data_IF_160553966053
#
_entry.id   IF_160553966053
#
_cell.length_a   1.000
_cell.length_b   1.000
_cell.length_c   1.000
_cell.angle_alpha   90.00
_cell.angle_beta   90.00
_cell.angle_gamma   90.00
#
_symmetry.space_group_name_H-M   'P 1'
#
loop_
_entity.id
_entity.type
_entity.pdbx_description
1 polymer ?
#
# COMPACT_ATOMS: atom_id res chain seq x y z
N UNK A 1 -18.29 -4.67 7.30
CA UNK A 1 -17.47 -3.29 7.90
C UNK A 1 -16.47 -3.46 7.90
N UNK A 2 -15.36 -2.70 6.90
CA UNK A 2 -14.25 -3.01 6.84
C UNK A 2 -13.45 -1.55 7.68
N UNK A 3 -12.56 -2.41 8.38
CA UNK A 3 -11.20 -1.00 9.14
C UNK A 3 -10.01 -1.15 8.17
N UNK A 4 -9.49 0.13 7.92
CA UNK A 4 -8.29 -0.15 6.68
C UNK A 4 -7.21 1.06 7.47
N UNK A 5 -6.70 0.39 8.33
CA UNK A 5 -5.45 1.07 8.95
C UNK A 5 -3.96 1.86 8.02
N UNK A 6 -3.38 2.40 7.89
CA UNK A 6 -2.64 3.11 6.78
C UNK A 6 -1.16 2.81 8.04
N UNK A 7 -0.66 1.86 7.49
CA UNK A 7 0.64 1.38 8.11
C UNK A 7 2.13 2.26 7.47
N UNK A 8 2.02 2.82 6.76
CA UNK A 8 2.61 3.34 5.95
C UNK A 8 2.54 4.59 5.01
N UNK A 9 2.49 5.81 4.94
CA UNK A 9 2.38 6.65 3.91
C UNK A 9 3.50 7.19 3.23
N UNK A 10 4.54 7.25 3.48
CA UNK A 10 5.67 7.76 3.06
C UNK A 10 6.08 6.97 1.36
N UNK A 11 6.99 7.56 0.35
CA UNK A 11 7.70 7.06 -0.82
C UNK A 11 8.53 6.07 -0.38
N UNK A 12 9.65 5.46 -1.21
CA UNK A 12 10.66 4.45 -1.55
C UNK A 12 11.65 4.66 -0.79
N UNK A 13 12.12 6.14 -0.34
CA UNK A 13 12.87 6.66 1.08
C UNK A 13 12.36 6.69 2.33
N UNK A 14 11.44 6.37 2.44
CA UNK A 14 10.60 7.01 3.86
C UNK A 14 10.77 8.67 4.35
N UNK A 15 9.75 8.87 5.09
CA UNK A 15 10.17 10.52 5.57
C UNK A 15 10.47 10.00 7.09
N UNK A 16 11.82 11.04 7.44
CA UNK A 16 12.96 11.74 7.01
C UNK A 16 13.55 10.66 5.60
N UNK A 17 14.08 11.42 4.75
CA UNK A 17 15.22 11.45 3.97
C UNK A 17 16.37 11.20 4.97
N UNK A 18 17.28 10.33 4.63
CA UNK A 18 18.39 10.49 5.41
C UNK A 18 19.76 11.13 4.71
N UNK A 19 19.92 12.00 5.88
CA UNK A 19 20.67 13.30 5.68
C UNK A 19 19.92 14.10 5.43
N UNK A 20 18.81 14.10 5.10
CA UNK A 20 17.95 15.58 5.10
C UNK A 20 17.98 16.54 6.26
N UNK A 21 17.93 17.94 6.14
CA UNK A 21 17.35 18.47 7.65
C UNK A 21 16.73 19.75 6.79
N UNK A 22 15.82 19.51 5.56
CA UNK A 22 14.68 20.37 5.23
C UNK A 22 13.65 20.53 6.72
N UNK A 23 12.67 21.36 6.40
CA UNK A 23 11.53 21.52 7.36
C UNK A 23 10.85 19.99 7.57
N UNK A 24 10.19 19.15 6.80
CA UNK A 24 9.76 18.19 6.69
C UNK A 24 10.03 17.02 7.47
N UNK A 25 11.56 16.78 6.98
CA UNK A 25 12.60 15.90 7.56
C UNK A 25 12.90 16.07 8.85
N UNK A 26 12.97 17.08 9.42
CA UNK A 26 13.32 17.79 10.81
C UNK A 26 11.96 17.92 11.75
N UNK A 27 10.99 17.87 11.06
CA UNK A 27 9.50 18.06 11.77
C UNK A 27 9.53 17.42 13.31
N UNK A 28 8.34 17.67 14.21
CA UNK A 28 8.10 17.23 15.34
C UNK A 28 7.06 16.73 15.09
N UNK A 29 5.85 17.01 14.27
CA UNK A 29 4.96 16.45 14.16
C UNK A 29 4.89 14.72 13.30
N UNK A 30 4.54 14.07 14.17
CA UNK A 30 4.40 12.80 13.85
C UNK A 30 3.85 12.26 12.55
N UNK A 31 2.52 12.80 12.05
CA UNK A 31 2.11 13.20 10.51
C UNK A 31 3.03 12.94 9.77
N UNK A 32 4.27 13.98 9.98
CA UNK A 32 5.00 14.46 8.69
C UNK A 32 6.36 13.07 8.82
N UNK A 33 6.46 12.32 9.53
CA UNK A 33 7.24 10.96 9.58
C UNK A 33 6.58 9.63 9.07
N UNK A 34 7.16 9.10 8.11
CA UNK A 34 6.47 8.24 7.15
C UNK A 34 6.94 7.27 6.44
N UNK A 35 6.70 5.97 7.33
CA UNK A 35 7.23 4.53 6.80
C UNK A 35 6.92 4.31 5.13
N UNK A 36 7.37 3.65 4.83
CA UNK A 36 6.83 3.11 2.99
C UNK A 36 4.83 2.83 2.93
N UNK A 37 5.08 2.84 2.06
CA UNK A 37 3.26 2.83 1.84
C UNK A 37 3.09 1.65 1.79
N UNK A 38 2.18 1.46 2.78
CA UNK A 38 1.47 -0.05 3.07
C UNK A 38 -0.11 0.00 3.84
N UNK A 39 -0.71 -0.32 3.46
CA UNK A 39 -1.99 -1.00 4.84
C UNK A 39 -2.59 -2.03 4.75
N UNK A 40 -3.03 -1.81 6.23
CA UNK A 40 -3.72 -3.40 6.70
C UNK A 40 -4.82 -3.31 6.51
N UNK A 41 -6.05 -4.01 5.82
CA UNK A 41 -7.69 -4.18 5.59
C UNK A 41 -7.84 -5.38 6.57
N UNK A 42 -8.93 -4.95 7.77
CA UNK A 42 -9.28 -5.62 8.82
C UNK A 42 -10.97 -5.70 8.52
N UNK A 43 -11.70 -7.02 8.32
CA UNK A 43 -13.21 -7.07 9.05
C UNK A 43 -13.11 -7.79 10.15
N UNK A 44 -14.27 -8.63 10.41
CA UNK A 44 -14.61 -9.26 11.32
C UNK A 44 -13.83 -10.59 11.87
N UNK A 45 -13.50 -10.69 10.84
CA UNK A 45 -12.59 -12.24 10.76
C UNK A 45 -11.27 -12.70 9.67
N UNK A 46 -11.37 -11.37 8.99
CA UNK A 46 -10.00 -11.13 8.49
C UNK A 46 -9.30 -9.95 8.18
N UNK A 47 -8.02 -10.66 8.49
CA UNK A 47 -7.04 -9.73 8.40
C UNK A 47 -5.88 -9.80 7.40
N UNK A 48 -5.91 -8.65 6.38
CA UNK A 48 -5.02 -8.31 4.81
C UNK A 48 -3.78 -7.47 5.01
N UNK A 49 -3.08 -7.56 4.56
CA UNK A 49 -1.17 -6.69 4.40
C UNK A 49 -1.28 -6.61 2.91
N UNK A 50 -1.58 -5.55 2.34
CA UNK A 50 -1.41 -4.55 1.20
C UNK A 50 -0.05 -4.71 1.17
N UNK A 51 0.99 -4.75 0.99
CA UNK A 51 2.50 -4.50 0.56
C UNK A 51 3.21 -4.99 2.05
N UNK A 52 4.51 -5.52 1.99
CA UNK A 52 5.10 -5.52 3.06
C UNK A 52 6.88 -4.91 2.79
N UNK A 53 6.45 -3.91 3.31
CA UNK A 53 7.69 -2.81 2.80
C UNK A 53 8.53 -3.02 3.68
N UNK A 54 10.24 -2.36 3.62
CA UNK A 54 11.21 -2.69 4.24
C UNK A 54 11.06 -2.43 6.26
N UNK A 55 9.74 -1.61 6.09
CA UNK A 55 9.58 -0.90 7.26
C UNK A 55 8.45 -2.11 8.24
N UNK A 56 8.33 -3.50 7.21
CA UNK A 56 6.86 -4.17 8.10
C UNK A 56 7.08 -4.63 9.26
N UNK A 57 8.42 -5.04 9.64
CA UNK A 57 8.04 -5.48 10.93
C UNK A 57 8.07 -4.20 11.69
N UNK A 58 8.08 -3.32 12.12
CA UNK A 58 8.03 -2.21 12.84
C UNK A 58 6.40 -1.52 12.29
N UNK A 59 6.15 -1.99 11.31
CA UNK A 59 4.49 -1.35 11.01
C UNK A 59 3.15 -2.50 12.20
N UNK A 60 3.90 -3.75 11.86
CA UNK A 60 3.10 -4.82 12.85
C UNK A 60 3.21 -4.82 14.55
N UNK A 61 4.63 -4.27 14.72
CA UNK A 61 4.75 -3.76 16.03
C UNK A 61 4.01 -2.59 16.55
N UNK A 62 4.24 -1.63 15.80
CA UNK A 62 3.09 -0.06 16.43
C UNK A 62 1.81 -0.51 16.33
N UNK A 63 1.13 -1.06 15.31
CA UNK A 63 -0.42 -1.20 15.11
C UNK A 63 -0.55 -2.92 15.90
N UNK A 64 0.71 -3.61 16.66
CA UNK A 64 -0.14 -4.09 17.49
C UNK A 64 -0.57 -5.62 17.14
N UNK A 65 -0.13 -6.07 15.28
CA UNK A 65 -0.98 -7.20 15.14
C UNK A 65 -0.15 -8.17 14.87
N UNK A 66 -1.21 -8.91 15.60
CA UNK A 66 -0.79 -10.50 15.96
C UNK A 66 -1.31 -11.64 14.93
N UNK A 67 -1.94 -11.27 14.59
CA UNK A 67 -2.18 -12.54 13.23
C UNK A 67 -2.44 -11.63 11.75
N UNK A 68 -2.02 -12.33 10.83
CA UNK A 68 -2.70 -11.67 9.03
C UNK A 68 -2.72 -13.42 8.77
N UNK A 69 -4.06 -13.07 7.95
CA UNK A 69 -4.62 -14.45 6.84
C UNK A 69 -4.02 -14.56 5.88
N UNK A 70 -3.48 -13.31 5.08
CA UNK A 70 -2.62 -13.04 3.98
C UNK A 70 -2.33 -11.91 3.96
N UNK A 71 -0.93 -11.75 2.56
CA UNK A 71 -0.75 -10.76 2.20
C UNK A 71 -0.73 -10.46 0.34
N UNK A 72 -0.69 -9.47 0.15
CA UNK A 72 -1.50 -9.05 -1.09
C UNK A 72 -0.37 -8.07 -1.75
N UNK A 73 0.08 -8.14 -3.29
CA UNK A 73 1.12 -7.37 -3.50
C UNK A 73 0.63 -6.52 -5.15
N UNK A 74 1.14 -4.99 -4.59
CA UNK A 74 0.49 -4.30 -6.02
C UNK A 74 1.22 -4.35 -6.99
N UNK A 75 2.90 -4.77 -7.06
CA UNK A 75 3.85 -4.57 -7.59
C UNK A 75 5.30 -5.51 -6.79
N UNK A 76 6.32 -5.20 -8.00
CA UNK A 76 7.54 -6.02 -7.54
C UNK A 76 8.74 -4.55 -7.10
N UNK A 77 8.02 -3.70 -6.88
CA UNK A 77 9.22 -2.71 -6.27
C UNK A 77 9.56 -3.24 -4.55
N UNK A 78 10.81 -2.82 -4.47
CA UNK A 78 11.63 -3.10 -3.22
C UNK A 78 11.01 -2.52 -2.08
N UNK A 79 10.82 -1.17 -1.85
CA UNK A 79 9.93 -0.57 -1.48
C UNK A 79 8.45 -1.10 -0.65
N UNK A 80 7.83 -1.97 -1.36
CA UNK A 80 6.43 -2.86 -1.24
C UNK A 80 6.77 -3.87 -0.75
N UNK A 81 7.73 -5.15 -1.23
CA UNK A 81 7.69 -6.42 -0.89
C UNK A 81 9.54 -6.90 0.13
N UNK A 82 10.04 -5.78 0.07
CA UNK A 82 11.51 -5.80 0.44
C UNK A 82 11.47 -6.83 1.82
N UNK A 83 10.43 -6.38 2.88
CA UNK A 83 10.34 -6.87 4.29
C UNK A 83 9.44 -8.07 4.49
N UNK A 84 9.59 -8.94 3.46
CA UNK A 84 8.22 -10.16 3.10
C UNK A 84 9.05 -11.07 4.29
N UNK A 85 10.55 -11.49 4.41
CA UNK A 85 11.21 -11.59 4.75
C UNK A 85 10.38 -12.05 6.74
N UNK A 86 9.83 -10.86 7.26
CA UNK A 86 9.86 -10.80 8.55
C UNK A 86 7.79 -10.75 8.78
N UNK A 87 7.49 -11.96 7.48
CA UNK A 87 6.23 -12.84 7.75
C UNK A 87 6.43 -14.18 9.05
N UNK A 88 7.43 -14.31 9.14
CA UNK A 88 8.36 -15.60 10.10
C UNK A 88 7.44 -15.64 11.06
N UNK A 89 7.45 -14.62 11.93
CA UNK A 89 6.65 -15.18 13.59
C UNK A 89 4.75 -15.21 13.70
N UNK A 90 4.59 -14.93 12.30
CA UNK A 90 2.72 -15.28 11.76
C UNK A 90 2.87 -16.62 11.17
N UNK A 91 4.33 -16.81 10.93
CA UNK A 91 4.24 -18.78 10.23
C UNK A 91 4.34 -19.51 11.80
N UNK A 92 5.41 -18.66 12.45
CA UNK A 92 5.65 -19.75 13.73
C UNK A 92 4.45 -19.86 14.55
N UNK A 93 4.10 -18.67 14.93
CA UNK A 93 2.45 -18.66 16.13
C UNK A 93 1.44 -19.43 15.30
N UNK A 94 0.82 -19.27 13.67
CA UNK A 94 -0.05 -20.10 13.84
C UNK A 94 0.35 -21.41 12.99
N UNK A 95 1.20 -21.80 12.85
CA UNK A 95 1.63 -23.41 12.16
C UNK A 95 1.48 -23.42 10.79
N UNK A 96 1.42 -22.05 10.24
CA UNK A 96 0.94 -22.36 8.49
C UNK A 96 2.09 -21.21 7.54
N UNK A 97 1.60 -21.83 6.48
CA UNK A 97 2.36 -21.15 5.20
C UNK A 97 1.93 -19.76 4.99
N UNK A 98 2.41 -18.50 5.00
CA UNK A 98 1.51 -17.34 4.52
C UNK A 98 1.03 -17.35 3.35
N UNK A 99 -0.22 -16.91 2.51
CA UNK A 99 -0.85 -17.15 1.29
C UNK A 99 -0.38 -15.71 0.89
N UNK A 100 0.03 -15.93 -0.08
CA UNK A 100 0.67 -14.79 -0.63
C UNK A 100 0.00 -14.30 -2.30
N UNK A 101 -0.17 -13.35 -2.36
CA UNK A 101 -1.68 -12.70 -3.57
C UNK A 101 -0.52 -12.01 -4.26
N UNK A 102 -0.23 -12.91 -5.51
CA UNK A 102 0.88 -11.50 -6.33
C UNK A 102 0.39 -11.81 -8.13
N UNK A 103 0.45 -10.81 -8.80
CA UNK A 103 0.66 -11.21 -10.20
C UNK A 103 2.37 -11.60 -10.31
N UNK A 104 2.53 -12.20 -11.82
CA UNK A 104 3.21 -13.33 -12.09
C UNK A 104 4.88 -12.87 -11.77
N UNK A 105 4.82 -11.17 -12.32
CA UNK A 105 6.08 -10.53 -12.45
C UNK A 105 6.88 -10.62 -11.06
N UNK A 106 5.28 -9.78 -9.92
CA UNK A 106 6.23 -9.84 -8.73
C UNK A 106 6.15 -11.12 -8.15
N UNK A 107 5.77 -11.84 -8.27
CA UNK A 107 6.23 -14.02 -7.61
C UNK A 107 7.38 -14.11 -7.84
N UNK A 108 7.86 -13.92 -9.16
CA UNK A 108 9.26 -13.82 -10.10
C UNK A 108 10.02 -13.36 -8.90
N UNK A 109 9.62 -12.09 -9.01
CA UNK A 109 10.50 -11.29 -7.92
C UNK A 109 10.85 -11.63 -6.49
N UNK A 110 9.94 -11.94 -6.02
CA UNK A 110 9.91 -12.61 -4.46
C UNK A 110 10.84 -13.88 -4.55
N UNK A 111 10.46 -15.17 -5.91
CA UNK A 111 10.97 -16.39 -5.60
C UNK A 111 12.44 -16.15 -5.78
N UNK A 112 13.06 -14.84 -6.73
CA UNK A 112 14.51 -14.99 -7.03
C UNK A 112 15.27 -13.95 -5.60
N UNK A 113 14.42 -13.00 -5.11
CA UNK A 113 14.92 -12.50 -4.03
C UNK A 113 14.94 -13.30 -2.29
N UNK A 114 13.74 -14.17 -2.53
CA UNK A 114 13.72 -14.73 -1.13
C UNK A 114 13.31 -16.21 -2.06
N UNK A 115 14.83 -16.88 -2.60
CA UNK A 115 14.91 -18.14 -2.74
C UNK A 115 14.65 -19.23 -1.86
N UNK A 116 15.71 -19.16 -0.60
CA UNK A 116 15.48 -19.73 0.31
C UNK A 116 14.58 -20.05 0.65
N UNK A 117 13.71 -19.53 0.55
CA UNK A 117 12.09 -19.65 1.15
C UNK A 117 11.43 -20.90 0.12
N UNK A 118 12.11 -21.12 -0.81
CA UNK A 118 11.54 -21.79 -2.07
C UNK A 118 12.32 -23.03 -2.51
N UNK A 119 13.13 -23.54 -1.46
CA UNK A 119 14.19 -24.43 -1.79
C UNK A 119 13.49 -26.20 -1.19
N UNK A 120 14.03 -26.82 -1.57
CA UNK A 120 13.12 -28.40 -1.50
C UNK A 120 13.82 -29.04 0.06
N UNK A 121 14.84 -28.93 0.58
CA UNK A 121 15.34 -28.49 2.06
C UNK A 121 15.61 -27.47 2.56
N UNK A 122 14.23 -27.16 3.10
CA UNK A 122 14.56 -25.70 4.06
C UNK A 122 14.68 -26.12 5.34
N UNK A 123 15.64 -25.39 5.93
CA UNK A 123 16.46 -24.84 7.20
C UNK A 123 14.84 -24.37 7.68
N UNK A 124 15.28 -25.11 9.33
CA UNK A 124 14.17 -24.52 10.45
C UNK A 124 13.89 -22.98 10.41
N UNK A 125 12.79 -22.18 10.68
CA UNK A 125 12.79 -20.94 10.93
C UNK A 125 12.80 -19.49 9.64
N UNK A 126 12.90 -20.66 8.06
CA UNK A 126 12.58 -19.70 7.08
C UNK A 126 11.55 -19.74 7.22
N UNK A 127 11.04 -18.30 6.48
CA UNK A 127 9.34 -17.88 5.80
C UNK A 127 8.94 -19.02 5.21
N UNK A 128 7.86 -19.48 5.20
CA UNK A 128 6.77 -20.03 4.54
C UNK A 128 6.17 -19.50 3.95
N UNK A 129 5.49 -19.86 2.41
CA UNK A 129 5.03 -18.51 1.70
C UNK A 129 4.57 -19.85 0.80
N UNK A 130 2.96 -19.56 0.72
CA UNK A 130 2.24 -20.33 -0.66
C UNK A 130 1.83 -18.67 -1.38
N UNK A 131 2.10 -18.85 -2.55
CA UNK A 131 1.80 -17.86 -3.71
C UNK A 131 0.70 -18.23 -4.80
N UNK A 132 -0.06 -17.29 -4.51
CA UNK A 132 -1.21 -17.36 -5.63
C UNK A 132 -1.47 -16.41 -6.49
N UNK A 133 -1.37 -16.70 -7.28
CA UNK A 133 -1.31 -15.84 -9.06
C UNK A 133 -3.05 -15.03 -9.33
N UNK A 134 -2.34 -13.68 -8.84
CA UNK A 134 -4.12 -12.98 -9.30
C UNK A 134 -3.46 -11.96 -10.41
N UNK A 135 -4.78 -12.01 -11.45
CA UNK A 135 -4.29 -10.78 -12.32
C UNK A 135 -5.34 -9.51 -12.48
N UNK A 136 -4.98 -8.48 -13.16
CA UNK A 136 -6.40 -7.46 -13.56
C UNK A 136 -7.56 -7.27 -13.41
N UNK A 137 -8.35 -8.65 -13.95
CA UNK A 137 -9.52 -9.60 -14.38
C UNK A 137 -10.20 -10.16 -14.00
N UNK A 138 -9.57 -10.87 -13.03
CA UNK A 138 -10.67 -11.47 -11.81
C UNK A 138 -10.79 -11.14 -10.81
N UNK A 139 -11.47 -11.34 -10.11
CA UNK A 139 -12.00 -10.45 -8.75
C UNK A 139 -11.73 -11.99 -7.86
N UNK A 140 -10.92 -11.78 -6.18
CA UNK A 140 -10.81 -12.67 -5.55
C UNK A 140 -11.10 -12.67 -4.47
N UNK A 141 -11.23 -13.78 -3.15
CA UNK A 141 -11.81 -13.50 -1.90
C UNK A 141 -10.23 -14.28 -1.03
N UNK A 142 -10.56 -13.23 0.31
CA UNK A 142 -9.50 -13.63 1.06
C UNK A 142 -10.59 -13.80 2.31
N UNK A 143 -10.88 -15.02 3.00
CA UNK A 143 -11.72 -14.76 4.09
C UNK A 143 -13.33 -14.40 3.64
N UNK A 144 -13.76 -13.38 3.92
CA UNK A 144 -14.89 -12.64 3.49
C UNK A 144 -14.39 -11.26 2.97
N UNK A 145 -13.39 -11.15 2.20
CA UNK A 145 -13.54 -9.81 1.99
C UNK A 145 -12.65 -10.15 0.15
N UNK A 146 -13.83 -9.51 -0.29
CA UNK A 146 -13.39 -9.49 -1.98
C UNK A 146 -12.57 -8.29 -2.75
N UNK A 147 -11.55 -8.88 -3.19
CA UNK A 147 -10.69 -7.95 -3.86
C UNK A 147 -11.01 -7.94 -5.31
N UNK A 148 -11.52 -6.28 -5.88
CA UNK A 148 -11.30 -6.51 -7.14
C UNK A 148 -10.04 -5.66 -7.51
N UNK A 149 -9.27 -6.36 -8.69
CA UNK A 149 -7.83 -5.77 -9.11
C UNK A 149 -7.98 -4.85 -10.01
N UNK A 150 -7.64 -3.67 -9.77
CA UNK A 150 -7.33 -2.29 -10.37
C UNK A 150 -5.84 -2.09 -11.28
N UNK A 151 -5.93 -2.46 -12.67
CA UNK A 151 -4.59 -2.46 -13.23
C UNK A 151 -4.68 -0.81 -13.51
N UNK A 152 -3.24 0.14 -12.67
CA UNK A 152 -2.79 1.60 -12.97
C UNK A 152 -1.30 1.77 -13.24
N UNK A 153 -0.70 2.21 -14.33
CA UNK A 153 0.63 2.40 -14.75
C UNK A 153 1.24 3.21 -14.02
N UNK A 154 2.39 2.69 -13.86
CA UNK A 154 3.97 3.15 -13.05
C UNK A 154 4.72 3.33 -14.49
N UNK A 155 4.79 4.43 -14.68
CA UNK A 155 5.43 4.50 -15.96
C UNK A 155 4.59 3.77 -17.26
N UNK A 156 5.76 2.34 -17.55
CA UNK A 156 5.40 1.36 -18.61
C UNK A 156 5.11 0.08 -17.48
N UNK A 157 5.50 0.29 -16.30
CA UNK A 157 5.17 -0.90 -15.51
C UNK A 157 3.48 -1.12 -14.94
N UNK A 158 2.91 -1.88 -15.21
CA UNK A 158 1.81 -2.36 -14.66
C UNK A 158 2.06 -2.62 -13.11
N UNK A 159 1.01 -2.11 -12.15
CA UNK A 159 0.82 -2.21 -10.62
C UNK A 159 -0.72 -2.27 -10.69
N UNK A 160 -1.13 -3.04 -9.62
CA UNK A 160 -2.03 -3.59 -9.36
C UNK A 160 -2.99 -2.58 -8.24
N UNK A 161 -4.15 -1.61 -8.59
CA UNK A 161 -4.71 -1.23 -7.33
C UNK A 161 -6.17 -2.24 -6.46
N UNK A 162 -6.64 -1.68 -5.81
CA UNK A 162 -7.25 -2.91 -5.18
C UNK A 162 -8.94 -2.39 -4.80
N UNK A 163 -10.26 -2.69 -4.98
CA UNK A 163 -11.17 -2.30 -4.59
C UNK A 163 -12.12 -3.22 -3.87
N UNK A 164 -12.39 -2.45 -2.51
CA UNK A 164 -13.47 -3.83 -1.75
C UNK A 164 -14.49 -3.22 -1.36
N UNK A 165 -15.27 -3.34 -1.96
CA UNK A 165 -16.52 -2.42 -2.22
C UNK A 165 -16.77 -1.07 -2.07
N UNK A 166 -16.98 -0.19 -0.77
CA UNK A 166 -16.89 0.90 -0.98
C UNK A 166 -15.59 1.37 -0.95
N UNK A 167 -14.62 0.74 -0.58
CA UNK A 167 -13.16 1.03 -0.94
C UNK A 167 -12.25 0.61 -2.00
N UNK A 168 -11.23 1.90 -2.29
CA UNK A 168 -10.29 1.60 -3.34
C UNK A 168 -9.05 2.03 -2.85
N UNK A 169 -7.95 1.38 -2.71
CA UNK A 169 -6.68 1.58 -2.69
C UNK A 169 -5.88 1.77 -4.25
N UNK A 170 -5.00 2.45 -4.11
CA UNK A 170 -4.36 3.04 -5.51
C UNK A 170 -3.02 3.42 -4.86
N UNK A 171 -2.34 2.80 -5.43
CA UNK A 171 -0.49 3.26 -5.02
C UNK A 171 0.12 3.16 -6.43
N UNK A 172 1.04 4.16 -6.36
CA UNK A 172 2.34 4.28 -7.20
C UNK A 172 1.73 4.46 -8.96
N UNK A 173 0.76 5.24 -9.09
CA UNK A 173 0.91 5.53 -10.28
C UNK A 173 0.85 7.10 -11.06
N UNK A 174 0.98 7.05 -12.37
CA UNK A 174 1.27 8.08 -12.93
C UNK A 174 0.19 8.04 -14.07
N UNK A 175 -0.81 6.93 -14.13
CA UNK A 175 -1.64 6.69 -15.30
C UNK A 175 -2.81 5.82 -14.95
N UNK A 176 -3.73 6.61 -14.78
CA UNK A 176 -5.45 5.35 -14.57
C UNK A 176 -5.82 5.64 -16.33
N UNK A 177 -5.98 4.32 -16.93
CA UNK A 177 -7.13 4.25 -17.61
C UNK A 177 -8.85 4.46 -17.63
N UNK A 178 -9.65 4.57 -18.95
CA UNK A 178 -10.38 5.29 -18.69
C UNK A 178 -11.74 3.70 -17.77
N UNK A 179 -11.01 2.66 -18.36
CA UNK A 179 -11.72 1.08 -18.41
C UNK A 179 -11.34 1.13 -16.55
N UNK A 180 -10.41 1.79 -15.83
CA UNK A 180 -9.79 1.58 -14.52
C UNK A 180 -10.54 2.90 -13.53
N UNK A 181 -10.56 3.86 -14.00
CA UNK A 181 -11.54 5.16 -13.65
C UNK A 181 -13.22 4.24 -13.33
N UNK A 182 -13.34 3.43 -14.41
CA UNK A 182 -14.88 3.22 -14.40
C UNK A 182 -15.07 2.02 -13.37
N UNK A 183 -14.34 1.25 -12.98
CA UNK A 183 -14.19 0.34 -11.93
C UNK A 183 -13.58 0.92 -10.35
N UNK A 184 -12.84 2.22 -10.11
CA UNK A 184 -13.01 3.05 -9.32
C UNK A 184 -14.17 4.02 -8.88
N UNK A 185 -15.03 4.16 -10.07
CA UNK A 185 -16.08 4.59 -9.69
C UNK A 185 -17.24 4.30 -8.85
N UNK A 186 -17.73 4.71 -8.41
CA UNK A 186 -19.02 4.27 -7.30
C UNK A 186 -18.47 4.17 -5.68
N UNK A 187 -16.80 3.89 -5.58
CA UNK A 187 -16.23 4.14 -4.13
C UNK A 187 -16.45 5.28 -2.99
N UNK A 188 -16.64 4.99 -1.85
CA UNK A 188 -17.21 6.17 -0.56
C UNK A 188 -15.69 6.54 -0.53
N UNK A 189 -14.67 5.92 -0.84
CA UNK A 189 -13.40 6.37 0.14
C UNK A 189 -12.11 5.52 -1.25
N UNK A 190 -11.58 6.68 -1.40
CA UNK A 190 -10.36 6.00 -2.36
C UNK A 190 -8.70 6.78 -1.58
N UNK A 191 -7.87 5.75 -1.59
CA UNK A 191 -6.24 6.17 -1.23
C UNK A 191 -5.79 6.12 -2.51
N UNK A 192 -4.60 7.26 -2.78
CA UNK A 192 -4.47 7.72 -4.02
C UNK A 192 -3.07 7.87 -3.87
N UNK A 193 -2.26 7.83 -4.67
CA UNK A 193 -0.85 8.50 -4.17
C UNK A 193 -0.50 9.61 -5.22
N UNK A 194 0.14 10.56 -4.31
CA UNK A 194 0.46 11.81 -4.38
C UNK A 194 2.15 12.14 -3.92
N UNK A 195 3.05 11.99 -5.22
CA UNK A 195 4.24 11.72 -4.70
C UNK A 195 4.89 13.46 -4.02
N UNK A 196 4.62 14.68 -4.38
CA UNK A 196 5.07 15.64 -4.06
C UNK A 196 4.37 17.06 -5.54
N UNK A 197 4.56 18.27 -5.52
CA UNK A 197 4.07 18.80 -5.71
C UNK A 197 4.56 19.29 -7.50
N UNK A 198 5.88 18.71 -7.74
CA UNK A 198 6.50 19.11 -8.59
C UNK A 198 6.05 17.59 -9.71
N UNK A 199 6.30 17.75 -11.09
CA UNK A 199 6.49 16.82 -12.00
C UNK A 199 7.21 15.67 -11.57
N UNK A 200 6.44 14.64 -12.11
CA UNK A 200 7.66 13.41 -11.43
C UNK A 200 7.26 12.05 -12.77
N UNK A 201 8.08 11.46 -13.62
CA UNK A 201 7.90 10.81 -14.35
C UNK A 201 6.62 9.28 -13.82
N UNK A 202 7.18 8.70 -12.99
CA UNK A 202 6.38 7.63 -12.57
C UNK A 202 5.28 7.85 -11.44
N UNK A 203 4.95 9.12 -11.22
CA UNK A 203 3.87 9.07 -9.62
C UNK A 203 3.47 10.26 -9.80
N UNK A 204 1.59 10.73 -9.86
CA UNK A 204 1.13 11.47 -9.71
C UNK A 204 1.71 12.72 -8.96
N UNK A 205 1.30 14.07 -9.94
CA UNK A 205 1.84 15.57 -8.61
C UNK A 205 0.79 15.10 -7.63
N UNK A 206 0.57 16.54 -6.80
CA UNK A 206 -0.28 16.68 -6.14
C UNK A 206 -1.42 17.23 -6.86
N UNK A 207 -0.88 18.11 -8.11
CA UNK A 207 -2.46 18.78 -8.79
C UNK A 207 -3.11 17.67 -9.40
N UNK A 208 -2.28 16.74 -9.92
CA UNK A 208 -2.69 15.46 -10.94
C UNK A 208 -3.51 15.09 -9.67
N UNK A 209 -2.61 14.55 -8.86
CA UNK A 209 -3.83 13.70 -7.86
C UNK A 209 -5.31 14.38 -7.61
N UNK A 210 -5.36 15.71 -7.45
CA UNK A 210 -6.63 16.26 -7.11
C UNK A 210 -7.64 16.17 -8.35
N UNK A 211 -6.67 16.63 -9.56
CA UNK A 211 -7.68 16.50 -10.90
C UNK A 211 -8.09 15.50 -10.55
N UNK A 212 -7.40 13.97 -10.82
CA UNK A 212 -8.21 12.92 -10.78
C UNK A 212 -9.13 12.48 -9.86
N UNK A 213 -8.48 13.01 -8.44
CA UNK A 213 -10.12 12.54 -7.50
C UNK A 213 -11.40 13.50 -7.55
N UNK A 214 -11.14 14.76 -8.55
CA UNK A 214 -12.46 14.87 -8.45
C UNK A 214 -13.39 14.70 -10.00
N UNK A 215 -12.37 14.08 -11.04
CA UNK A 215 -13.12 13.39 -12.37
C UNK A 215 -13.73 12.42 -11.49
N UNK A 216 -13.21 11.68 -10.65
CA UNK A 216 -13.84 10.26 -10.15
C UNK A 216 -15.40 10.67 -9.06
N UNK A 217 -14.94 12.23 -8.69
CA UNK A 217 -16.07 12.50 -8.04
C UNK A 217 -16.44 11.65 -6.45
N UNK A 218 -15.32 11.14 -6.23
CA UNK A 218 -14.98 10.19 -4.98
C UNK A 218 -15.46 11.00 -3.89
N UNK A 219 -16.45 10.52 -2.52
CA UNK A 219 -16.81 11.64 -1.46
C UNK A 219 -15.54 11.85 -0.51
N UNK A 220 -14.72 10.94 -0.54
CA UNK A 220 -14.02 11.26 0.45
C UNK A 220 -12.32 10.40 -0.01
N UNK A 221 -11.39 11.24 -0.01
CA UNK A 221 -10.08 10.87 -0.75
C UNK A 221 -9.13 10.94 0.55
N UNK A 222 -7.69 10.06 0.57
CA UNK A 222 -6.67 10.52 1.41
C UNK A 222 -5.19 10.42 -0.17
N UNK A 223 -4.96 11.07 0.10
CA UNK A 223 -3.17 10.92 -0.63
C UNK A 223 -2.28 10.24 0.26
N UNK A 224 -1.48 9.12 -0.59
CA UNK A 224 -0.43 8.62 0.02
C UNK A 224 0.55 8.95 -0.43
N UNK A 225 1.74 8.00 -0.37
CA UNK A 225 2.89 7.41 -1.11
C UNK A 225 3.79 8.91 -1.30
N UNK A 226 4.20 9.95 -0.47
CA UNK A 226 4.90 11.23 -0.16
C UNK A 226 6.14 11.17 -0.06
N UNK A 227 6.83 11.77 -0.57
CA UNK A 227 8.25 12.64 -0.51
C UNK A 227 8.39 13.77 0.54
N UNK A 228 9.31 13.97 1.45
CA UNK A 228 9.47 15.18 1.75
C UNK A 228 9.23 16.24 1.44
N UNK A 229 8.95 16.45 -0.25
CA UNK A 229 9.06 17.65 -0.98
C UNK A 229 7.43 17.82 -0.89
N UNK A 230 6.46 17.16 -0.61
CA UNK A 230 5.24 17.35 -0.07
C UNK A 230 4.92 18.71 0.31
N UNK A 231 5.79 18.95 1.53
CA UNK A 231 5.70 19.98 2.68
C UNK A 231 5.43 19.11 3.79
N UNK A 232 4.68 20.47 5.09
CA UNK A 232 4.61 19.80 5.73
C UNK A 232 3.16 19.35 6.03
N UNK A 233 2.22 18.33 6.79
CA UNK A 233 0.93 18.49 6.95
C UNK A 233 0.50 19.59 7.07
N UNK A 234 0.61 19.99 8.59
CA UNK A 234 -0.11 21.55 9.13
C UNK A 234 -0.19 22.33 7.93
N UNK A 235 0.45 22.35 7.07
CA UNK A 235 0.54 23.76 6.12
C UNK A 235 0.11 23.01 4.75
N UNK A 236 -0.07 22.11 4.13
CA UNK A 236 -0.87 20.97 3.17
C UNK A 236 -1.89 21.12 3.24
N UNK A 237 -2.51 20.08 4.01
CA UNK A 237 -3.65 19.68 4.47
C UNK A 237 -5.13 20.69 4.64
N UNK A 238 -4.60 21.74 5.16
CA UNK A 238 -5.73 22.60 5.33
C UNK A 238 -6.34 23.48 3.47
N UNK A 239 -5.00 23.26 2.57
CA UNK A 239 -5.10 23.86 1.70
C UNK A 239 -5.79 22.92 0.50
N UNK A 240 -6.05 21.88 0.63
CA UNK A 240 -6.73 20.48 -0.06
C UNK A 240 -8.29 20.96 -0.17
N UNK A 241 -8.52 20.89 -1.15
CA UNK A 241 -10.03 20.45 -1.81
C UNK A 241 -11.02 19.85 -0.65
N UNK A 242 -11.93 20.47 -0.22
CA UNK A 242 -13.25 19.45 0.72
C UNK A 242 -13.22 17.88 0.03
N UNK A 243 -12.99 17.20 1.10
CA UNK A 243 -13.01 15.55 0.68
C UNK A 243 -12.01 15.01 0.43
N UNK A 244 -10.72 15.69 0.44
CA UNK A 244 -9.57 15.22 -0.13
C UNK A 244 -8.56 15.71 1.57
N UNK A 245 -7.73 14.54 2.13
CA UNK A 245 -6.92 14.45 3.22
C UNK A 245 -5.82 13.92 2.72
N UNK A 246 -4.78 14.12 3.65
CA UNK A 246 -3.23 13.46 3.65
C UNK A 246 -3.29 12.02 4.45
N UNK A 247 -2.89 11.09 4.36
CA UNK A 247 -2.83 9.90 4.69
C UNK A 247 -1.66 10.13 5.70
N UNK A 248 -1.14 9.39 6.87
CA UNK A 248 -0.79 9.41 8.05
C UNK A 248 -0.34 8.30 8.59
N UNK A 249 0.80 7.68 8.53
CA UNK A 249 1.05 6.24 9.64
C UNK A 249 0.41 6.43 11.18
N UNK A 250 -0.52 5.17 10.79
CA UNK A 250 -0.97 4.94 12.55
C UNK A 250 -2.98 5.88 11.91
N UNK A 251 -3.25 5.86 10.83
CA UNK A 251 -4.58 6.32 10.25
C UNK A 251 -5.80 5.08 9.86
N UNK A 252 -6.81 5.17 10.81
CA UNK A 252 -7.61 4.74 10.98
C UNK A 252 -8.89 4.63 9.86
N UNK A 253 -9.44 3.99 9.11
CA UNK A 253 -10.30 4.61 8.21
C UNK A 253 -11.91 3.33 8.32
N UNK A 254 -12.60 3.69 8.28
CA UNK A 254 -13.82 2.70 8.86
C UNK A 254 -14.85 3.18 7.78
N UNK A 255 -15.23 1.79 6.40
CA UNK A 255 -15.98 1.92 5.87
C UNK A 255 -16.82 0.54 5.35
#
# INVERSE_FOLDING_TARGET
>A
MLSITILGSGTSTGVPLIGCVCPVCISDDPRDNRLRTSIKIESDTTCIIIDTTPDFRYQMIRTKTTHIDAVVFTHPHRDHYAGLDDIRPFNFFSGKSMPIYANTITQVAIQRDFYYAFQADKDAGLPEMQLHTIDHETPFKIGDIELTPIQVMHREMPVLGFRMGDFTYITDANYISAEAMEQIKGSKVLILNALRPESHPTHFTLSEAIAMTQSLNIPQTYFTHFSHQIGLQAVVEPSLPKGIGMAYDGMVITV
#
